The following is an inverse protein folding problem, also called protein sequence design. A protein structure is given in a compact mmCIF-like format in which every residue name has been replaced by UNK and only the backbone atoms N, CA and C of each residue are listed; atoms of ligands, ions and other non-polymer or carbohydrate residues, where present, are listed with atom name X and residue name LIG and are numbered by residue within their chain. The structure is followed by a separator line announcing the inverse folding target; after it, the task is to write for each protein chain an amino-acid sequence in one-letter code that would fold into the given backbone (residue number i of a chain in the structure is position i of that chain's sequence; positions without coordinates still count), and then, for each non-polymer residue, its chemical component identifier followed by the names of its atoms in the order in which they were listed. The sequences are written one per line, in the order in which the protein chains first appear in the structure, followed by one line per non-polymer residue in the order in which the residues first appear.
data_IF_284883013172
#
_entry.id   IF_284883013172
#
_cell.length_a   1.000
_cell.length_b   1.000
_cell.length_c   1.000
_cell.angle_alpha   90.00
_cell.angle_beta   90.00
_cell.angle_gamma   90.00
#
_symmetry.space_group_name_H-M   'P 1'
#
loop_
_entity.id
_entity.type
_entity.pdbx_description
1 polymer ?
#
# COMPACT_ATOMS: atom_id res chain seq x y z
N UNK A 1 9.30 30.48 -7.11
CA UNK A 1 9.92 30.18 -6.43
C UNK A 1 8.62 30.07 -4.52
N UNK A 2 8.84 28.63 -3.87
CA UNK A 2 7.87 29.02 -2.74
C UNK A 2 7.93 29.80 -1.66
N UNK A 3 7.37 30.41 -1.19
CA UNK A 3 7.43 31.31 0.34
C UNK A 3 6.88 30.31 1.27
N UNK A 4 7.46 30.54 2.12
CA UNK A 4 7.32 29.90 3.80
C UNK A 4 5.90 29.69 3.94
N UNK A 5 4.78 30.17 3.50
CA UNK A 5 3.48 29.84 3.72
C UNK A 5 2.89 28.48 2.74
N UNK A 6 3.27 28.79 1.51
CA UNK A 6 3.40 27.74 0.70
C UNK A 6 4.00 25.88 0.97
N UNK A 7 4.79 26.75 1.77
CA UNK A 7 5.71 25.16 2.05
C UNK A 7 5.08 24.76 3.57
N UNK A 8 4.54 25.31 4.54
CA UNK A 8 3.93 25.57 5.46
C UNK A 8 2.44 24.63 5.53
N UNK A 9 1.69 24.94 4.28
CA UNK A 9 0.61 24.35 3.80
C UNK A 9 1.11 23.21 3.10
N UNK A 10 2.13 22.89 2.05
CA UNK A 10 2.74 21.59 1.46
C UNK A 10 2.86 20.45 2.96
N UNK A 11 3.50 21.21 3.36
CA UNK A 11 3.88 20.33 4.97
C UNK A 11 3.11 19.65 5.29
N UNK A 12 1.72 20.40 6.01
CA UNK A 12 0.42 19.92 6.51
C UNK A 12 -0.36 18.94 5.74
N UNK A 13 -0.15 19.44 4.61
CA UNK A 13 -1.06 18.22 3.64
C UNK A 13 -0.15 17.17 3.19
N UNK A 14 0.88 17.08 3.38
CA UNK A 14 1.66 15.80 3.19
C UNK A 14 1.73 15.32 4.09
N UNK A 15 1.71 15.66 5.47
CA UNK A 15 1.39 15.09 7.26
C UNK A 15 0.35 14.30 7.27
N UNK A 16 -0.99 14.90 6.55
CA UNK A 16 -2.33 14.71 6.52
C UNK A 16 -2.36 13.58 5.29
N UNK A 17 -2.03 13.26 4.19
CA UNK A 17 -1.82 12.02 3.62
C UNK A 17 -0.77 10.43 4.48
N UNK A 18 0.20 11.40 4.98
CA UNK A 18 1.23 9.91 5.96
C UNK A 18 0.22 9.21 6.99
N UNK A 19 -0.55 9.99 7.48
CA UNK A 19 -1.41 9.60 8.64
C UNK A 19 -2.36 8.62 8.20
N UNK A 20 -2.55 8.95 6.79
CA UNK A 20 -3.67 7.41 6.39
C UNK A 20 -2.89 6.34 5.56
N UNK A 21 -1.47 6.59 5.77
CA UNK A 21 -0.63 5.41 5.48
C UNK A 21 0.16 4.25 6.47
N UNK A 22 -0.74 3.23 7.00
CA UNK A 22 0.01 2.21 7.65
C UNK A 22 1.61 1.64 6.78
N UNK A 23 2.16 2.20 7.61
CA UNK A 23 3.90 0.99 7.52
C UNK A 23 3.64 0.11 8.10
N UNK A 24 4.36 -0.97 7.63
CA UNK A 24 4.38 -2.41 7.82
C UNK A 24 6.27 -2.72 8.11
N UNK A 25 6.44 -3.25 9.49
CA UNK A 25 7.83 -3.18 9.76
C UNK A 25 8.49 -4.17 9.27
N UNK A 26 9.72 -4.37 8.19
CA UNK A 26 10.65 -5.13 7.68
C UNK A 26 11.07 -6.32 8.54
N UNK A 27 10.43 -7.48 8.66
CA UNK A 27 11.15 -8.37 9.21
C UNK A 27 11.59 -9.31 8.19
N UNK A 28 12.31 -10.55 8.92
CA UNK A 28 12.85 -11.52 8.45
C UNK A 28 12.31 -12.42 7.26
N UNK A 29 11.19 -13.16 7.83
CA UNK A 29 10.56 -13.48 7.43
C UNK A 29 9.77 -12.74 5.76
N UNK A 30 9.68 -11.34 6.21
CA UNK A 30 9.79 -10.78 4.45
C UNK A 30 10.98 -10.89 3.95
N UNK A 31 12.13 -10.46 4.37
CA UNK A 31 13.04 -10.72 3.56
C UNK A 31 13.75 -11.91 3.05
N UNK A 32 13.64 -13.14 3.36
CA UNK A 32 13.02 -14.63 3.15
C UNK A 32 12.47 -14.68 2.15
N UNK A 33 11.06 -14.14 2.05
CA UNK A 33 10.33 -14.46 1.04
C UNK A 33 10.57 -13.33 0.18
N UNK A 34 11.69 -12.23 -0.15
CA UNK A 34 11.96 -11.46 -1.36
C UNK A 34 13.09 -11.81 -1.79
N UNK A 35 14.20 -12.89 -1.38
CA UNK A 35 14.90 -13.68 -1.41
C UNK A 35 14.54 -14.64 -2.62
N UNK A 36 13.28 -15.42 -2.28
CA UNK A 36 12.87 -16.41 -3.60
C UNK A 36 12.77 -16.24 -4.39
N UNK A 37 12.83 -17.44 -5.37
CA UNK A 37 12.16 -17.03 -6.78
C UNK A 37 11.01 -16.79 -7.19
N UNK A 38 10.92 -15.72 -7.99
CA UNK A 38 9.54 -14.57 -7.92
C UNK A 38 9.16 -15.03 -9.43
N UNK A 39 7.68 -14.92 -9.66
CA UNK A 39 6.92 -15.11 -10.49
C UNK A 39 7.22 -14.17 -12.06
N UNK A 40 7.94 -13.32 -12.46
CA UNK A 40 8.90 -12.55 -12.92
C UNK A 40 10.04 -11.73 -12.58
N UNK A 41 10.68 -11.32 -13.23
CA UNK A 41 12.31 -10.72 -13.68
C UNK A 41 11.58 -9.53 -12.89
N UNK A 42 12.44 -9.09 -10.98
CA UNK A 42 12.02 -7.87 -10.66
C UNK A 42 13.13 -7.21 -9.76
N UNK A 43 13.04 -6.33 -9.85
CA UNK A 43 14.22 -5.69 -8.95
C UNK A 43 14.18 -5.64 -7.21
N UNK A 44 15.00 -5.87 -6.35
CA UNK A 44 15.27 -6.12 -5.13
C UNK A 44 14.08 -5.56 -3.97
N UNK A 45 13.62 -4.12 -4.79
CA UNK A 45 12.76 -3.32 -3.91
C UNK A 45 11.78 -4.31 -3.82
N UNK A 46 11.30 -4.27 -5.11
CA UNK A 46 9.95 -4.92 -5.41
C UNK A 46 9.46 -6.19 -5.02
N UNK A 47 10.64 -6.58 -5.18
CA UNK A 47 10.53 -8.44 -4.64
C UNK A 47 9.91 -7.97 -2.90
N UNK A 48 11.02 -7.02 -2.54
CA UNK A 48 10.47 -6.66 -0.75
C UNK A 48 8.59 -6.27 -0.88
N UNK A 49 8.42 -5.21 -1.52
CA UNK A 49 6.79 -4.94 -1.74
C UNK A 49 6.04 -6.55 -1.66
N UNK A 50 6.45 -7.18 -2.90
CA UNK A 50 5.62 -8.37 -3.14
C UNK A 50 5.44 -9.38 -2.15
N UNK A 51 6.69 -9.52 -1.32
CA UNK A 51 6.53 -10.75 -0.24
C UNK A 51 5.71 -9.76 1.00
N UNK A 52 5.96 -8.82 1.09
CA UNK A 52 5.58 -7.53 2.08
C UNK A 52 3.90 -7.74 1.62
N UNK A 53 3.21 -7.97 0.68
CA UNK A 53 2.03 -7.94 0.27
C UNK A 53 1.33 -9.25 0.40
N UNK A 54 2.13 -10.53 0.17
CA UNK A 54 1.54 -11.72 0.80
C UNK A 54 1.65 -11.63 1.92
N UNK A 55 2.55 -11.49 2.77
CA UNK A 55 2.61 -11.56 4.22
C UNK A 55 1.02 -10.97 4.69
N UNK A 56 1.30 -9.78 4.30
CA UNK A 56 -0.61 -8.77 4.48
C UNK A 56 -1.41 -9.92 4.62
N UNK A 57 -1.45 -10.24 3.19
CA UNK A 57 -2.51 -10.93 2.53
C UNK A 57 -2.96 -12.30 3.87
N UNK A 58 -1.58 -13.04 4.32
CA UNK A 58 -1.92 -14.23 4.31
C UNK A 58 -2.09 -13.80 6.14
N UNK A 59 -1.56 -13.28 6.80
CA UNK A 59 -2.10 -12.78 8.05
C UNK A 59 -3.20 -12.26 8.38
N UNK A 60 -4.07 -11.51 7.54
CA UNK A 60 -4.73 -10.89 7.51
C UNK A 60 -6.41 -11.59 6.71
N UNK A 61 -6.06 -12.52 5.99
CA UNK A 61 -6.99 -13.23 5.38
C UNK A 61 -7.98 -12.02 4.15
N UNK A 62 -7.35 -11.07 3.96
CA UNK A 62 -8.06 -10.20 2.79
C UNK A 62 -7.44 -10.20 1.77
N UNK A 63 -8.29 -9.73 0.68
CA UNK A 63 -7.98 -9.66 -0.49
C UNK A 63 -7.32 -7.97 -0.65
N UNK A 64 -5.75 -8.02 -1.24
CA UNK A 64 -4.89 -7.04 -1.31
C UNK A 64 -5.26 -6.20 -2.92
N UNK A 65 -5.69 -5.64 -2.60
CA UNK A 65 -5.46 -4.74 -4.40
C UNK A 65 -3.81 -4.04 -4.10
N UNK A 66 -2.84 -4.34 -5.43
CA UNK A 66 -1.58 -4.05 -5.35
C UNK A 66 -1.45 -2.92 -6.45
N UNK A 67 -1.01 -1.44 -5.94
CA UNK A 67 -0.86 -0.61 -6.89
C UNK A 67 0.26 -0.67 -7.74
N UNK A 68 0.57 -0.14 -8.64
CA UNK A 68 2.06 -0.57 -9.22
C UNK A 68 1.54 0.39 -10.90
N UNK A 69 2.68 1.03 -11.38
CA UNK A 69 3.03 1.68 -12.35
C UNK A 69 3.45 0.65 -13.34
N UNK A 70 4.86 -0.19 -12.88
CA UNK A 70 5.21 -1.02 -13.38
C UNK A 70 5.01 -2.54 -13.40
N UNK A 71 4.35 -2.41 -14.84
CA UNK A 71 3.89 -3.66 -15.58
C UNK A 71 4.10 -5.44 -14.75
N UNK A 72 5.61 -5.37 -15.03
CA UNK A 72 6.09 -6.39 -14.38
C UNK A 72 6.17 -7.03 -13.30
N UNK A 73 6.11 -5.62 -12.28
CA UNK A 73 5.67 -6.18 -11.51
C UNK A 73 3.72 -6.64 -10.85
N UNK A 74 3.41 -5.44 -11.64
CA UNK A 74 1.37 -5.84 -11.46
C UNK A 74 1.52 -7.09 -12.10
N UNK A 75 2.07 -8.22 -12.95
CA UNK A 75 2.58 -9.15 -13.35
C UNK A 75 2.69 -10.06 -11.85
N UNK A 76 3.79 -10.04 -11.25
CA UNK A 76 4.46 -10.81 -10.34
C UNK A 76 3.32 -10.66 -9.13
N UNK A 77 2.91 -9.78 -8.96
CA UNK A 77 1.70 -9.47 -7.37
C UNK A 77 0.43 -10.17 -8.47
N UNK A 78 -0.24 -10.38 -9.58
CA UNK A 78 -1.31 -10.97 -9.74
C UNK A 78 -0.62 -12.46 -9.51
N UNK A 79 -0.12 -12.82 -10.05
CA UNK A 79 0.11 -14.43 -10.18
C UNK A 79 0.67 -15.02 -8.40
N UNK A 80 0.84 -14.07 -7.36
CA UNK A 80 1.21 -13.87 -6.12
C UNK A 80 -0.40 -13.98 -5.56
N UNK A 81 -1.57 -13.57 -6.37
CA UNK A 81 -2.75 -13.95 -5.66
C UNK A 81 -2.63 -12.18 -5.31
N UNK A 82 -2.52 -11.03 -5.91
CA UNK A 82 -3.10 -10.10 -5.56
C UNK A 82 -3.99 -9.27 -6.81
N UNK A 83 -4.80 -8.49 -6.66
CA UNK A 83 -5.78 -7.92 -7.54
C UNK A 83 -4.95 -6.55 -8.11
N UNK A 84 -5.03 -6.46 -9.63
CA UNK A 84 -4.30 -5.50 -10.13
C UNK A 84 -5.83 -4.57 -10.23
N UNK A 85 -6.07 -3.28 -9.63
CA UNK A 85 -6.33 -2.39 -10.24
C UNK A 85 -5.67 -1.54 -11.92
N UNK A 86 -6.38 -2.00 -13.28
CA UNK A 86 -5.81 -1.12 -14.38
C UNK A 86 -6.18 0.57 -14.78
N UNK A 87 -6.72 0.96 -13.15
CA UNK A 87 -6.57 2.34 -13.53
C UNK A 87 -6.61 3.16 -12.51
N UNK A 88 -5.08 3.51 -12.79
CA UNK A 88 -4.49 4.44 -12.02
C UNK A 88 -3.82 5.81 -13.24
N UNK A 89 -4.70 5.48 -13.95
CA UNK A 89 -4.85 6.54 -15.10
C UNK A 89 -4.74 8.31 -14.28
N UNK A 90 -3.88 8.83 -14.50
CA UNK A 90 -3.77 10.18 -14.22
C UNK A 90 -5.22 11.06 -15.24
N UNK A 91 -6.23 11.57 -14.58
CA UNK A 91 -7.46 12.14 -14.63
C UNK A 91 -7.92 12.58 -13.69
N UNK A 92 -7.43 14.08 -13.28
CA UNK A 92 -8.41 14.89 -12.86
C UNK A 92 -9.55 14.72 -11.91
N UNK A 93 -9.39 15.24 -9.99
CA UNK A 93 -10.63 15.09 -9.45
C UNK A 93 -11.95 14.34 -9.57
N UNK A 94 -11.75 13.51 -8.79
CA UNK A 94 -13.09 12.75 -8.06
C UNK A 94 -12.10 11.67 -7.17
N UNK A 95 -12.12 12.55 -5.78
CA UNK A 95 -11.91 11.43 -4.40
C UNK A 95 -13.27 10.65 -4.37
N UNK A 96 -13.55 9.44 -5.01
CA UNK A 96 -14.17 8.09 -5.31
C UNK A 96 -13.60 7.69 -3.75
N UNK A 97 -13.94 8.06 -2.61
CA UNK A 97 -13.84 7.22 -1.34
C UNK A 97 -13.80 5.97 -1.56
N UNK A 98 -12.17 5.83 -1.35
CA UNK A 98 -12.08 4.00 -1.25
C UNK A 98 -12.33 3.56 -0.46
N UNK A 99 -13.02 2.81 -0.23
CA UNK A 99 -14.31 2.51 1.18
C UNK A 99 -13.34 1.12 1.43
N UNK A 100 -12.47 1.46 2.48
CA UNK A 100 -11.65 0.31 3.16
C UNK A 100 -12.50 -1.04 4.18
N UNK A 101 -13.11 -2.08 3.53
CA UNK A 101 -13.75 -3.06 4.29
C UNK A 101 -13.04 -3.08 5.26
N UNK A 102 -12.98 -2.56 6.53
CA UNK A 102 -12.66 -2.68 7.95
C UNK A 102 -12.32 -2.17 8.84
N UNK A 103 -12.59 -1.19 8.76
CA UNK A 103 -12.70 0.31 9.79
C UNK A 103 -13.90 -0.09 10.49
N UNK A 104 -14.36 -1.06 10.89
CA UNK A 104 -15.92 -0.90 11.83
C UNK A 104 -15.60 -0.41 12.98
N UNK A 105 -16.08 0.65 13.80
CA UNK A 105 -15.46 1.69 15.10
C UNK A 105 -15.55 -0.12 16.09
N UNK A 106 -14.67 0.87 17.15
CA UNK A 106 -14.67 0.71 18.40
C UNK A 106 -15.38 1.91 18.56
N UNK A 107 -16.67 1.81 19.34
CA UNK A 107 -17.59 2.09 19.74
C UNK A 107 -16.93 1.99 21.40
N UNK A 108 -16.21 3.20 22.28
CA UNK A 108 -16.32 3.50 23.51
C UNK A 108 -17.36 3.33 23.74
N UNK A 109 -17.52 2.53 25.05
CA UNK A 109 -18.33 1.97 25.91
C UNK A 109 -17.52 1.68 27.06
N UNK A 110 -17.59 2.74 28.19
CA UNK A 110 -17.93 2.18 29.82
C UNK A 110 -16.58 1.33 30.35
N UNK A 111 -15.76 2.17 30.61
CA UNK A 111 -15.20 1.58 31.92
C UNK A 111 -15.58 2.68 33.43
N UNK A 112 -16.09 1.85 34.78
CA UNK A 112 -17.01 2.58 35.70
C UNK A 112 -15.77 3.45 36.29
#
# INVERSE_FOLDING_TARGET
MFDDQQVAEAMGQLAGIERTIRRIRLSRSILQGASKTMPTIVKTLDAIHLASAVAIRERRGIELLFATHDNQQAAAARALGCIRRSNLEHGQHQARRIRFPGLRGRRARELQ
#
